data_IF_385009794754
#
_entry.id   IF_385009794754
#
_cell.length_a   1.000
_cell.length_b   1.000
_cell.length_c   1.000
_cell.angle_alpha   90.00
_cell.angle_beta   90.00
_cell.angle_gamma   90.00
#
_symmetry.space_group_name_H-M   'P 1'
#
loop_
_entity.id
_entity.type
_entity.pdbx_description
1 polymer ?
#
# COMPACT_ATOMS: atom_id res chain seq x y z
N UNK A 1 -0.14 2.26 -14.32
CA UNK A 1 1.00 3.04 -13.81
C UNK A 1 1.32 3.00 -12.19
N UNK A 2 2.47 1.76 -12.43
CA UNK A 2 3.00 1.70 -11.07
C UNK A 2 4.23 2.13 -10.64
N UNK A 3 4.01 3.01 -9.74
CA UNK A 3 4.82 4.05 -8.95
C UNK A 3 5.31 3.11 -7.27
N UNK A 4 6.87 2.99 -7.03
CA UNK A 4 7.23 2.38 -6.08
C UNK A 4 7.79 3.67 -5.31
N UNK A 5 6.98 3.81 -3.89
CA UNK A 5 7.96 4.68 -3.37
C UNK A 5 8.86 3.87 -2.05
N UNK A 6 9.95 4.38 -1.86
CA UNK A 6 11.26 3.66 -1.41
C UNK A 6 11.25 4.37 -0.06
N UNK A 7 10.95 5.33 0.76
CA UNK A 7 11.11 5.94 1.89
C UNK A 7 9.83 7.10 2.12
N UNK A 8 9.01 7.36 2.93
CA UNK A 8 7.81 7.74 3.46
C UNK A 8 8.26 9.27 3.09
N UNK A 9 9.38 9.82 3.28
CA UNK A 9 9.45 11.02 2.95
C UNK A 9 9.43 11.67 1.42
N UNK A 10 9.19 10.65 0.46
CA UNK A 10 8.52 10.74 -0.85
C UNK A 10 7.67 10.98 -1.33
N UNK A 11 6.63 10.56 -0.26
CA UNK A 11 5.26 10.20 -0.31
C UNK A 11 4.65 11.30 -0.50
N UNK A 12 4.48 12.63 -0.25
CA UNK A 12 3.61 13.70 0.27
C UNK A 12 3.86 13.91 -1.62
N UNK A 13 5.45 14.09 -1.93
CA UNK A 13 5.20 14.83 -3.27
C UNK A 13 5.01 13.96 -4.66
N UNK A 14 5.12 12.81 -4.53
CA UNK A 14 4.70 11.63 -5.59
C UNK A 14 3.48 11.65 -5.26
N UNK A 15 2.26 11.30 -4.13
CA UNK A 15 1.17 11.58 -3.91
C UNK A 15 0.69 12.64 -4.71
N UNK A 16 0.99 14.00 -4.17
CA UNK A 16 0.43 15.46 -4.75
C UNK A 16 0.53 15.41 -6.81
N UNK A 17 1.56 14.83 -7.00
CA UNK A 17 1.55 14.76 -8.51
C UNK A 17 0.28 14.22 -9.23
N UNK A 18 -0.47 13.15 -8.65
CA UNK A 18 -1.26 12.59 -9.15
C UNK A 18 -2.65 12.89 -8.80
N UNK A 19 -3.86 13.21 -9.76
CA UNK A 19 -4.79 13.02 -10.10
C UNK A 19 -6.08 12.05 -10.11
N UNK A 20 -7.57 11.97 -9.70
CA UNK A 20 -8.19 11.64 -10.42
C UNK A 20 -8.09 10.45 -9.02
N UNK A 21 -8.04 8.91 -9.95
CA UNK A 21 -7.99 7.82 -8.70
C UNK A 21 -6.84 7.35 -8.46
N UNK A 22 -6.39 7.14 -7.29
CA UNK A 22 -4.79 6.43 -6.25
C UNK A 22 -5.46 5.56 -5.86
N UNK A 23 -4.35 4.45 -5.95
CA UNK A 23 -4.54 3.18 -4.96
C UNK A 23 -2.80 3.37 -4.80
N UNK A 24 -3.13 3.40 -2.70
CA UNK A 24 -1.65 3.07 -2.35
C UNK A 24 -1.67 1.84 -1.56
N UNK A 25 -0.84 0.99 -2.16
CA UNK A 25 -0.52 -0.13 -1.15
C UNK A 25 0.54 0.25 0.10
N UNK A 26 0.56 0.28 1.27
CA UNK A 26 1.56 -0.65 2.62
C UNK A 26 2.30 -1.36 2.76
N UNK A 27 3.45 -1.94 2.96
CA UNK A 27 3.42 -2.95 2.64
C UNK A 27 4.73 -3.03 3.47
N UNK A 28 5.46 -4.26 4.09
CA UNK A 28 6.60 -4.24 4.36
C UNK A 28 7.76 -4.55 3.83
N UNK A 29 8.84 -4.55 4.08
CA UNK A 29 9.97 -4.29 3.49
C UNK A 29 10.26 -5.80 3.13
N UNK A 30 10.63 -6.42 1.88
CA UNK A 30 11.17 -7.58 1.64
C UNK A 30 12.73 -8.14 2.01
N UNK A 31 12.89 -8.86 2.69
CA UNK A 31 13.97 -9.12 3.83
C UNK A 31 14.71 -9.95 2.83
N UNK A 32 16.13 -9.48 2.34
CA UNK A 32 17.14 -10.26 2.03
C UNK A 32 17.58 -11.33 1.39
N UNK A 33 17.46 -12.01 2.95
CA UNK A 33 17.43 -13.46 3.66
C UNK A 33 16.76 -14.80 2.78
N UNK A 34 14.59 -13.80 2.99
CA UNK A 34 13.95 -14.99 2.84
C UNK A 34 13.53 -14.58 1.51
N UNK A 35 13.64 -13.47 0.62
CA UNK A 35 13.19 -12.99 -0.69
C UNK A 35 11.71 -12.57 -0.62
N UNK A 36 11.54 -12.22 0.76
CA UNK A 36 10.03 -11.95 0.70
C UNK A 36 9.70 -10.70 1.80
N UNK A 37 8.48 -9.95 2.18
CA UNK A 37 8.45 -9.48 2.66
C UNK A 37 8.12 -9.96 4.39
N UNK A 38 8.84 -9.44 5.23
CA UNK A 38 8.87 -9.62 6.62
C UNK A 38 7.45 -9.97 7.38
N UNK A 39 6.33 -9.33 6.47
CA UNK A 39 4.93 -9.15 7.35
C UNK A 39 4.19 -10.64 6.04
N UNK A 40 3.93 -11.79 6.77
CA UNK A 40 3.36 -12.56 6.84
C UNK A 40 2.09 -12.34 5.49
N UNK A 41 1.27 -11.47 6.29
CA UNK A 41 0.28 -10.96 5.70
C UNK A 41 0.33 -10.12 4.32
N UNK A 42 0.95 -9.26 4.42
CA UNK A 42 1.97 -8.82 3.33
C UNK A 42 2.26 -9.96 2.54
N UNK A 43 2.45 -10.86 2.36
CA UNK A 43 3.05 -12.04 1.82
C UNK A 43 1.93 -12.80 1.23
N UNK A 44 1.09 -12.70 1.64
CA UNK A 44 -0.36 -13.38 1.54
C UNK A 44 -0.96 -12.99 0.64
N UNK A 45 -1.32 -11.39 0.90
CA UNK A 45 -2.20 -10.32 -0.18
C UNK A 45 -1.46 -10.26 -1.52
N UNK A 46 -0.04 -10.54 -1.91
CA UNK A 46 0.30 -10.23 -2.77
C UNK A 46 -0.01 -11.12 -4.27
N UNK A 47 0.01 -11.88 -4.08
CA UNK A 47 -0.90 -12.73 -5.64
C UNK A 47 -2.30 -11.91 -5.70
N UNK A 48 -3.12 -11.83 -4.84
CA UNK A 48 -4.08 -10.82 -5.39
C UNK A 48 -3.94 -9.32 -5.93
N UNK A 49 -2.81 -9.12 -5.40
CA UNK A 49 -2.71 -7.64 -5.05
C UNK A 49 -2.03 -7.48 -7.22
N UNK A 50 -1.52 -8.20 -7.44
CA UNK A 50 -0.54 -8.66 -8.48
C UNK A 50 -1.53 -8.83 -9.47
N UNK A 51 -2.35 -9.76 -9.57
CA UNK A 51 -3.99 -10.69 -10.18
C UNK A 51 -4.56 -9.25 -10.37
N UNK A 52 -4.84 -8.66 -9.64
CA UNK A 52 -5.54 -7.14 -9.54
C UNK A 52 -5.19 -6.02 -10.07
N UNK A 53 -3.71 -5.86 -10.47
CA UNK A 53 -2.79 -5.17 -11.20
C UNK A 53 -3.03 -5.42 -12.63
N UNK A 54 -2.88 -6.40 -12.99
CA UNK A 54 -3.13 -7.44 -14.04
C UNK A 54 -4.49 -6.90 -14.95
N UNK A 55 -5.36 -6.98 -14.51
CA UNK A 55 -6.38 -6.68 -14.71
C UNK A 55 -6.96 -5.04 -15.03
N UNK A 56 -5.97 -3.98 -14.37
CA UNK A 56 -6.56 -2.99 -14.67
C UNK A 56 -5.19 -2.22 -14.50
N UNK A 57 -4.37 -2.21 -15.69
CA UNK A 57 -2.74 -1.96 -15.91
C UNK A 57 -2.58 -0.75 -15.87
N UNK A 58 -4.14 0.38 -16.00
CA UNK A 58 -4.26 1.27 -15.89
C UNK A 58 -4.26 2.65 -14.92
N UNK A 59 -4.93 1.58 -13.81
CA UNK A 59 -4.75 2.36 -12.33
C UNK A 59 -3.46 2.78 -12.20
N UNK A 60 -3.88 4.39 -11.44
CA UNK A 60 -2.55 4.45 -10.84
C UNK A 60 -2.65 4.10 -9.38
N UNK A 61 -1.14 3.31 -9.50
CA UNK A 61 -0.95 2.28 -8.05
C UNK A 61 0.57 2.71 -7.76
N UNK A 62 0.43 3.15 -6.10
CA UNK A 62 1.65 3.56 -5.60
C UNK A 62 2.19 2.71 -4.36
N UNK A 63 2.85 1.76 -4.71
CA UNK A 63 3.39 0.79 -4.24
C UNK A 63 4.64 1.29 -2.56
N UNK A 64 4.03 1.39 -1.38
CA UNK A 64 4.55 2.17 -0.47
C UNK A 64 4.90 1.31 0.72
N UNK A 65 7.02 1.27 0.60
CA UNK A 65 7.59 0.48 1.52
C UNK A 65 7.54 1.18 3.01
N UNK A 66 7.20 0.68 3.69
CA UNK A 66 7.09 0.85 5.26
C UNK A 66 8.76 0.84 6.24
N UNK A 67 9.08 0.10 5.42
CA UNK A 67 10.39 -0.51 5.93
C UNK A 67 10.67 -1.49 6.56
N UNK A 68 11.74 -1.57 7.27
CA UNK A 68 11.85 -3.31 8.11
C UNK A 68 11.16 -3.57 9.21
N UNK A 69 10.83 -4.76 9.77
CA UNK A 69 9.87 -5.30 10.85
C UNK A 69 10.69 -3.66 11.84
N UNK A 70 11.45 -3.61 12.28
CA UNK A 70 11.88 -2.85 13.68
C UNK A 70 11.64 -1.57 13.15
N UNK A 71 11.63 -0.87 12.25
CA UNK A 71 10.98 0.65 11.67
C UNK A 71 9.68 0.51 11.92
N UNK A 72 8.75 -0.71 11.57
CA UNK A 72 7.10 -0.57 11.77
C UNK A 72 6.52 -0.67 13.41
N UNK A 73 7.18 -2.08 13.51
CA UNK A 73 6.62 -2.39 15.03
C UNK A 73 6.86 -2.34 16.07
N UNK A 74 5.66 -1.32 16.68
CA UNK A 74 5.83 -0.73 18.36
C UNK A 74 6.49 0.49 17.92
N UNK A 75 6.27 1.32 16.44
CA UNK A 75 6.96 2.68 16.56
C UNK A 75 5.88 3.61 15.54
N UNK A 76 4.66 3.87 17.24
CA UNK A 76 3.41 5.06 16.99
C UNK A 76 3.98 6.31 15.71
N UNK A 77 5.92 6.51 16.49
CA UNK A 77 5.75 8.02 15.53
C UNK A 77 5.96 7.31 14.03
N UNK A 78 6.16 6.51 13.46
CA UNK A 78 6.51 6.51 12.04
C UNK A 78 5.91 6.93 10.91
N UNK A 79 6.29 7.60 10.15
CA UNK A 79 5.72 8.54 9.14
C UNK A 79 4.60 8.03 8.29
N UNK A 80 4.61 6.63 7.97
CA UNK A 80 3.17 7.04 7.75
C UNK A 80 1.98 6.18 8.46
N UNK A 81 2.45 6.23 9.64
CA UNK A 81 1.28 6.30 10.71
C UNK A 81 0.76 7.50 11.59
N UNK A 82 1.29 8.37 11.45
CA UNK A 82 1.70 9.66 11.65
C UNK A 82 0.86 10.52 10.71
N UNK A 83 1.64 10.61 9.22
CA UNK A 83 1.20 11.45 7.97
C UNK A 83 -0.72 11.03 7.87
N UNK A 84 -1.45 12.43 8.33
CA UNK A 84 -2.75 12.87 8.56
C UNK A 84 -3.45 12.17 6.31
N UNK A 85 -2.40 12.03 5.20
CA UNK A 85 -2.79 11.66 4.28
C UNK A 85 -3.20 10.07 4.23
N UNK A 86 -2.10 9.31 4.67
CA UNK A 86 -1.65 8.09 5.41
C UNK A 86 -2.49 6.80 6.51
N UNK A 87 -2.41 7.82 7.63
CA UNK A 87 -3.04 7.49 8.94
C UNK A 87 -3.23 5.88 9.15
N UNK A 88 -1.99 4.86 8.72
CA UNK A 88 -1.61 3.30 8.47
C UNK A 88 -1.61 2.67 10.03
N UNK A 89 -2.25 1.84 10.24
CA UNK A 89 -2.48 1.21 11.62
C UNK A 89 -2.06 -0.38 11.77
N UNK A 90 -1.69 -0.46 10.54
CA UNK A 90 -1.13 -2.32 9.88
C UNK A 90 -0.53 -2.40 8.37
N UNK A 91 -0.04 -2.88 8.57
CA UNK A 91 0.35 -4.01 6.95
C UNK A 91 0.04 -5.46 6.88
N UNK A 92 -0.54 -5.47 5.55
CA UNK A 92 -1.14 -4.71 4.19
C UNK A 92 -2.20 -3.81 4.80
N UNK A 93 -2.17 -2.61 3.65
CA UNK A 93 -3.38 -1.73 3.98
C UNK A 93 -3.08 -1.16 3.10
N UNK A 94 -4.54 -1.23 2.30
CA UNK A 94 -4.81 -0.43 0.82
C UNK A 94 -5.73 0.81 1.06
N UNK A 95 -5.28 1.76 0.35
CA UNK A 95 -6.13 2.66 0.28
C UNK A 95 -6.27 3.01 -1.19
N UNK A 96 -7.67 3.62 -0.86
CA UNK A 96 -8.22 4.75 -2.25
C UNK A 96 -8.36 5.42 -2.27
N UNK A 97 -7.91 6.21 -3.22
CA UNK A 97 -8.33 8.04 -3.07
C UNK A 97 -8.76 8.49 -4.37
N UNK A 98 -9.59 9.18 -4.41
CA UNK A 98 -9.86 10.41 -5.52
C UNK A 98 -9.83 11.68 -5.16
N UNK A 99 -8.94 12.43 -5.94
CA UNK A 99 -8.38 13.69 -6.12
C UNK A 99 -7.97 13.96 -4.71
N UNK A 100 -7.56 13.56 -4.09
CA UNK A 100 -6.39 13.26 -3.12
C UNK A 100 -7.29 13.27 -1.68
N UNK A 101 -8.06 12.57 -1.57
CA UNK A 101 -9.11 11.69 -0.49
C UNK A 101 -8.75 10.64 -0.42
N UNK A 102 -9.38 10.34 0.49
CA UNK A 102 -9.50 8.89 0.86
C UNK A 102 -10.34 8.88 1.00
N UNK A 103 -11.01 7.73 0.15
CA UNK A 103 -12.52 7.13 -0.34
C UNK A 103 -12.54 5.55 0.53
N UNK A 104 -11.93 4.84 0.58
CA UNK A 104 -11.90 3.75 0.52
C UNK A 104 -10.37 2.65 1.51
N UNK A 105 -10.66 1.96 2.25
CA UNK A 105 -9.05 1.45 2.32
C UNK A 105 -9.73 -0.30 2.86
N UNK A 106 -8.62 -1.17 2.36
CA UNK A 106 -8.68 -2.50 3.30
C UNK A 106 -7.10 -2.73 3.49
N UNK A 107 -7.66 -3.52 5.08
CA UNK A 107 -6.78 -3.88 5.86
C UNK A 107 -6.71 -5.40 6.36
N UNK A 108 -5.09 -5.87 5.81
CA UNK A 108 -5.10 -6.81 6.36
C UNK A 108 -5.75 -8.50 5.49
N UNK A 109 -6.14 -9.03 6.17
CA UNK A 109 -7.13 -10.29 5.11
C UNK A 109 -7.58 -9.67 4.37
N UNK A 110 -8.51 -8.37 4.12
CA UNK A 110 -9.66 -8.37 3.44
C UNK A 110 -9.02 -8.03 2.20
N UNK A 111 -8.08 -7.82 2.40
CA UNK A 111 -7.33 -7.97 0.58
C UNK A 111 -6.91 -9.03 0.28
N UNK A 112 -7.15 -10.04 0.39
CA UNK A 112 -7.58 -11.57 -0.09
C UNK A 112 -8.64 -12.09 -0.12
N UNK A 113 -9.21 -11.02 -1.10
CA UNK A 113 -10.76 -10.95 -1.38
C UNK A 113 -10.86 -10.71 -3.38
N UNK A 114 -10.12 -11.84 -3.77
CA UNK A 114 -10.33 -11.16 -5.60
C UNK A 114 -11.13 -10.28 -5.88
N UNK A 115 -12.46 -10.42 -5.52
CA UNK A 115 -13.96 -9.57 -6.53
C UNK A 115 -13.83 -8.39 -5.82
N UNK A 116 -13.56 -8.22 -4.10
CA UNK A 116 -13.42 -6.73 -3.84
C UNK A 116 -12.11 -5.99 -4.16
N UNK A 117 -10.92 -7.04 -4.36
CA UNK A 117 -9.85 -5.81 -4.71
C UNK A 117 -10.02 -5.65 -6.05
N UNK A 118 -10.60 -6.17 -6.79
CA UNK A 118 -10.66 -5.92 -8.11
C UNK A 118 -11.62 -4.86 -8.61
N UNK A 119 -12.82 -4.97 -7.61
CA UNK A 119 -13.80 -3.47 -7.55
C UNK A 119 -12.86 -2.29 -6.64
N UNK A 120 -12.15 -2.69 -5.91
CA UNK A 120 -11.77 -1.55 -5.53
C UNK A 120 -10.35 -0.52 -6.44
N UNK A 121 -9.99 -1.54 -7.71
CA UNK A 121 -9.03 -1.13 -8.79
C UNK A 121 -10.02 0.32 -9.75
N UNK A 122 -11.34 0.00 -9.79
CA UNK A 122 -12.04 0.76 -10.40
C UNK A 122 -12.80 2.03 -10.46
#
# INVERSE_FOLDING_TARGET
MAVRINSPEEFDSVFRGFNGLVLALFTGSVDPVTGRSWCPDCVQAEPFIEQAMKENCETTFLYCDVGPRESWRNQPGHPYRTNPITKVKCVPTLIRYQNGREIARLEEGRICNQDMLNDFFR
#
